data_IF_893681036318
#
_entry.id   IF_893681036318
#
_cell.length_a   1.000
_cell.length_b   1.000
_cell.length_c   1.000
_cell.angle_alpha   90.00
_cell.angle_beta   90.00
_cell.angle_gamma   90.00
#
_symmetry.space_group_name_H-M   'P 1'
#
loop_
_entity.id
_entity.type
_entity.pdbx_description
1 polymer ?
#
# COMPACT_ATOMS: atom_id res chain seq x y z
N UNK A 1 -0.96 2.32 -8.85
CA UNK A 1 -1.16 1.19 -7.67
C UNK A 1 -0.43 0.91 -6.96
N UNK A 2 0.65 0.00 -7.66
CA UNK A 2 1.96 -0.81 -6.93
C UNK A 2 2.29 0.10 -5.74
N UNK A 3 2.90 0.79 -5.86
CA UNK A 3 3.51 1.72 -4.76
C UNK A 3 2.72 2.08 -3.77
N UNK A 4 1.53 2.70 -4.28
CA UNK A 4 0.24 2.87 -3.07
C UNK A 4 -0.13 2.07 -2.11
N UNK A 5 -0.34 1.31 -2.36
CA UNK A 5 -0.86 -0.22 -1.67
C UNK A 5 0.97 -0.56 -0.62
N UNK A 6 1.92 -0.75 -0.93
CA UNK A 6 2.92 -0.28 -0.75
C UNK A 6 3.12 0.56 0.39
N UNK A 7 3.33 2.13 0.09
CA UNK A 7 3.40 3.11 0.82
C UNK A 7 2.34 3.02 2.16
N UNK A 8 0.79 3.08 1.95
CA UNK A 8 -0.14 2.76 2.72
C UNK A 8 0.10 1.54 3.94
N UNK A 9 0.99 0.18 3.43
CA UNK A 9 0.84 -0.92 4.49
C UNK A 9 2.23 -0.31 5.34
N UNK A 10 2.93 0.24 4.91
CA UNK A 10 4.34 1.40 5.42
C UNK A 10 3.82 2.08 6.13
N UNK A 11 3.21 3.05 5.57
CA UNK A 11 2.56 3.79 6.94
C UNK A 11 2.39 3.04 8.34
N UNK A 12 1.44 2.60 7.90
CA UNK A 12 0.76 1.60 9.32
C UNK A 12 1.43 0.64 9.93
N UNK A 13 2.67 0.07 9.11
CA UNK A 13 3.77 -0.71 9.76
C UNK A 13 4.89 0.19 10.52
N UNK A 14 4.92 1.85 10.05
CA UNK A 14 6.06 2.62 10.57
C UNK A 14 6.90 2.62 9.99
N UNK A 15 7.33 1.95 9.37
CA UNK A 15 8.66 1.67 8.39
C UNK A 15 9.39 2.70 7.38
N UNK A 16 10.32 3.56 7.89
CA UNK A 16 10.12 4.87 7.52
C UNK A 16 11.00 4.58 6.13
N UNK A 17 12.32 3.51 5.89
CA UNK A 17 12.38 2.85 4.75
C UNK A 17 12.11 2.87 4.12
N UNK A 18 11.04 2.01 4.08
CA UNK A 18 9.84 1.14 3.37
C UNK A 18 9.37 2.31 2.36
N UNK A 19 8.40 3.52 3.43
CA UNK A 19 8.09 4.62 3.09
C UNK A 19 8.31 5.56 2.02
N UNK A 20 9.70 5.90 2.27
CA UNK A 20 11.02 6.97 1.49
C UNK A 20 10.97 5.96 0.10
N UNK A 21 11.49 4.52 0.13
CA UNK A 21 11.89 3.85 -0.88
C UNK A 21 10.24 4.09 -2.30
N UNK A 22 9.38 3.54 -1.64
CA UNK A 22 8.34 3.75 -2.50
C UNK A 22 7.88 4.53 -2.91
N UNK A 23 7.80 6.11 -1.71
CA UNK A 23 7.27 7.22 -2.20
C UNK A 23 8.07 7.62 -3.65
N UNK A 24 9.24 7.29 -3.79
CA UNK A 24 10.74 7.74 -4.61
C UNK A 24 9.93 7.17 -6.14
N UNK A 25 9.74 5.59 -5.53
CA UNK A 25 10.01 4.59 -6.99
C UNK A 25 7.86 5.32 -7.51
N UNK A 26 7.31 5.56 -6.59
CA UNK A 26 6.01 6.19 -7.03
C UNK A 26 5.89 7.29 -8.19
N UNK A 27 6.36 8.59 -7.29
CA UNK A 27 6.61 9.96 -8.16
C UNK A 27 7.88 9.67 -9.48
N UNK A 28 8.85 8.57 -9.73
CA UNK A 28 9.31 7.97 -10.62
C UNK A 28 8.78 7.29 -11.71
N UNK A 29 7.44 6.64 -11.45
CA UNK A 29 6.52 6.65 -12.04
C UNK A 29 5.39 7.16 -12.65
N UNK A 30 5.58 8.45 -11.90
CA UNK A 30 4.43 9.57 -12.73
C UNK A 30 3.25 9.27 -11.72
N UNK A 31 3.26 8.57 -10.47
CA UNK A 31 2.65 9.34 -9.18
C UNK A 31 2.13 10.63 -8.75
N UNK A 32 1.63 11.33 -8.10
CA UNK A 32 1.41 13.17 -7.98
C UNK A 32 1.69 13.20 -6.06
N UNK A 33 2.47 13.59 -6.04
CA UNK A 33 2.55 14.70 -4.68
C UNK A 33 1.39 14.29 -3.39
N UNK A 34 -0.08 15.49 -4.51
CA UNK A 34 -1.11 15.24 -3.65
C UNK A 34 -1.19 14.05 -3.42
N UNK A 35 -1.09 12.92 -4.34
CA UNK A 35 -1.52 11.31 -4.33
C UNK A 35 -1.01 10.71 -3.40
N UNK A 36 0.48 11.03 -2.72
CA UNK A 36 0.86 10.19 -1.67
C UNK A 36 1.04 11.31 -0.29
N UNK A 37 0.37 12.52 -0.44
CA UNK A 37 0.20 13.30 1.12
C UNK A 37 -1.17 12.57 1.29
N UNK A 38 -2.50 12.35 0.41
CA UNK A 38 -3.23 12.52 1.23
C UNK A 38 -3.52 10.89 1.43
N UNK A 39 -2.89 10.07 1.15
CA UNK A 39 -2.97 8.86 1.04
C UNK A 39 -3.42 7.93 2.53
N UNK A 40 -2.77 8.53 3.04
CA UNK A 40 -3.05 8.48 5.34
C UNK A 40 -5.17 8.37 5.05
N UNK A 41 -5.32 9.41 4.21
CA UNK A 41 -6.79 9.39 4.39
C UNK A 41 -7.35 9.40 2.98
N UNK A 42 -6.84 8.46 2.83
CA UNK A 42 -7.82 7.89 1.18
C UNK A 42 -9.08 7.89 1.01
N UNK A 43 -9.94 7.55 1.82
CA UNK A 43 -11.51 6.95 2.05
C UNK A 43 -12.01 8.34 1.86
N UNK A 44 -11.39 9.51 2.55
CA UNK A 44 -11.67 11.07 2.01
C UNK A 44 -11.54 11.61 0.77
N UNK A 45 -10.27 11.05 0.03
CA UNK A 45 -9.74 11.56 -1.26
C UNK A 45 -10.30 11.66 -1.96
N UNK A 46 -11.04 12.10 -3.10
CA UNK A 46 -11.60 12.23 -4.44
C UNK A 46 -10.36 11.64 -5.20
N UNK A 47 -9.37 11.91 -4.81
CA UNK A 47 -8.35 11.76 -6.02
C UNK A 47 -7.96 10.06 -6.24
N UNK A 48 -8.83 9.08 -5.80
CA UNK A 48 -8.55 7.64 -5.98
C UNK A 48 -9.88 7.26 -6.41
N UNK A 49 -9.45 6.43 -7.29
CA UNK A 49 -10.71 5.50 -7.93
C UNK A 49 -11.55 4.43 -7.06
N UNK A 50 -12.47 3.70 -7.28
CA UNK A 50 -13.33 2.76 -6.93
C UNK A 50 -12.55 1.51 -6.91
N UNK A 51 -11.63 0.98 -7.65
CA UNK A 51 -10.35 -0.18 -7.71
C UNK A 51 -9.53 0.32 -6.84
N UNK A 52 -9.21 1.38 -6.93
CA UNK A 52 -7.92 2.10 -5.73
C UNK A 52 -8.43 1.92 -4.85
N UNK A 53 -9.01 2.44 -4.10
CA UNK A 53 -9.99 2.37 -3.01
C UNK A 53 -10.69 1.02 -2.50
N UNK A 54 -10.60 -0.04 -3.21
CA UNK A 54 -10.87 -1.96 -2.70
C UNK A 54 -9.38 -2.50 -3.04
N UNK A 55 -8.32 -2.27 -3.63
CA UNK A 55 -6.75 -2.28 -3.61
C UNK A 55 -6.33 -1.73 -2.41
N UNK A 56 -6.79 -0.85 -1.64
CA UNK A 56 -6.23 0.06 -0.41
C UNK A 56 -6.85 -0.38 0.68
N UNK A 57 -8.54 -0.55 0.97
CA UNK A 57 -9.08 -1.02 1.81
C UNK A 57 -8.34 -2.77 2.16
N UNK A 58 -8.25 -3.81 0.97
CA UNK A 58 -7.38 -5.07 1.10
C UNK A 58 -5.63 -4.55 1.74
N UNK A 59 -5.20 -3.57 1.23
CA UNK A 59 -3.82 -3.58 1.68
C UNK A 59 -3.64 -3.43 3.22
N UNK A 60 -4.75 -2.53 3.92
CA UNK A 60 -5.09 -2.47 5.31
C UNK A 60 -5.27 -3.50 5.87
N UNK A 61 -6.86 -4.35 5.41
CA UNK A 61 -7.15 -5.64 6.34
C UNK A 61 -5.94 -6.46 6.03
N UNK A 62 -4.98 -6.65 5.28
CA UNK A 62 -4.16 -7.79 4.67
C UNK A 62 -2.89 -7.42 5.71
N UNK A 63 -2.37 -6.05 6.04
CA UNK A 63 -1.56 -5.55 7.07
C UNK A 63 -1.91 -5.95 8.39
N UNK A 64 -2.83 -5.60 8.59
CA UNK A 64 -3.53 -6.12 10.00
C UNK A 64 -4.03 -7.48 10.76
N UNK A 65 -4.68 -8.15 9.87
CA UNK A 65 -5.17 -9.33 9.86
C UNK A 65 -5.62 -9.98 11.35
N UNK A 66 -6.58 -8.78 11.89
CA UNK A 66 -7.01 -9.25 12.82
C UNK A 66 -7.90 -10.68 13.17
N UNK A 67 -9.00 -10.14 11.92
CA UNK A 67 -9.79 -11.59 12.05
C UNK A 67 -9.47 -11.66 10.49
N UNK A 68 -8.27 -11.71 9.57
CA UNK A 68 -8.22 -11.86 8.09
C UNK A 68 -9.20 -10.90 7.77
N UNK A 69 -9.24 -11.00 6.00
CA UNK A 69 -9.90 -9.86 4.84
C UNK A 69 -10.83 -10.62 5.26
N UNK A 70 -11.72 -9.53 5.13
CA UNK A 70 -13.81 -9.85 4.96
C UNK A 70 -13.91 -10.45 3.55
N UNK A 71 -15.10 -10.87 3.49
CA UNK A 71 -15.64 -11.32 2.12
C UNK A 71 -15.99 -10.00 1.49
N UNK A 72 -16.76 -9.32 1.88
CA UNK A 72 -16.61 -7.77 1.81
C UNK A 72 -15.65 -6.91 0.86
N UNK A 73 -14.43 -7.22 1.35
CA UNK A 73 -13.55 -6.36 0.75
C UNK A 73 -12.93 -7.45 -0.14
N UNK A 74 -13.13 -8.66 -0.27
CA UNK A 74 -12.37 -9.36 -1.48
C UNK A 74 -13.29 -9.56 -2.46
N UNK A 75 -14.33 -9.37 -2.40
CA UNK A 75 -15.53 -9.22 -3.12
C UNK A 75 -15.55 -7.76 -4.04
N UNK A 76 -14.98 -6.68 -3.36
CA UNK A 76 -14.91 -5.76 -3.95
C UNK A 76 -13.46 -5.55 -5.07
N UNK A 77 -12.34 -6.02 -4.32
CA UNK A 77 -11.20 -6.25 -5.31
C UNK A 77 -10.92 -7.37 -6.31
N UNK A 78 -11.95 -8.65 -6.15
CA UNK A 78 -12.31 -9.65 -7.52
C UNK A 78 -13.54 -8.62 -8.62
N UNK A 79 -14.51 -7.55 -7.98
CA UNK A 79 -15.25 -7.13 -8.81
C UNK A 79 -13.79 -5.96 -9.88
N UNK A 80 -13.13 -5.72 -8.82
CA UNK A 80 -12.54 -4.52 -9.42
C UNK A 80 -11.13 -4.68 -10.53
N UNK A 81 -10.68 -6.20 -10.25
CA UNK A 81 -10.07 -6.85 -11.03
C UNK A 81 -9.58 -7.77 -11.78
N UNK A 82 -9.00 -8.20 -13.16
CA UNK A 82 -8.87 -9.60 -13.19
C UNK A 82 -8.05 -10.31 -12.11
N UNK A 83 -8.23 -11.93 -12.48
CA UNK A 83 -7.80 -12.80 -11.30
C UNK A 83 -6.00 -12.47 -11.37
N UNK A 84 -5.61 -12.42 -12.39
CA UNK A 84 -3.71 -11.73 -12.79
C UNK A 84 -3.04 -10.72 -11.70
N UNK A 85 -4.23 -9.14 -12.13
CA UNK A 85 -4.07 -8.20 -11.30
C UNK A 85 -4.29 -8.56 -9.51
N UNK A 86 -5.14 -9.54 -9.27
CA UNK A 86 -5.51 -9.27 -7.70
C UNK A 86 -4.13 -10.38 -7.04
N UNK A 87 -3.92 -11.78 -7.88
CA UNK A 87 -2.63 -12.17 -7.69
C UNK A 87 -1.42 -11.15 -7.31
N UNK A 88 -0.92 -10.30 -8.53
CA UNK A 88 -0.17 -9.47 -8.51
C UNK A 88 -0.18 -8.49 -7.05
N UNK A 89 -1.90 -8.06 -6.72
CA UNK A 89 -2.11 -7.22 -5.14
C UNK A 89 -1.67 -8.03 -4.49
N UNK A 90 -2.22 -8.91 -3.81
CA UNK A 90 -2.00 -9.98 -3.25
C UNK A 90 -0.75 -10.25 -2.83
N UNK A 91 0.36 -10.44 -3.97
CA UNK A 91 1.91 -10.42 -3.66
C UNK A 91 2.42 -9.89 -2.77
N UNK A 92 2.12 -8.27 -3.81
CA UNK A 92 2.60 -7.21 -3.59
C UNK A 92 2.31 -6.76 -1.87
N UNK A 93 1.11 -6.97 -1.81
CA UNK A 93 0.97 -6.62 0.13
C UNK A 93 1.29 -7.44 0.73
N UNK A 94 1.20 -8.80 0.59
CA UNK A 94 2.49 -9.94 1.67
C UNK A 94 4.09 -9.20 1.56
N UNK A 95 4.51 -9.06 0.00
CA UNK A 95 5.61 -9.06 0.32
C UNK A 95 6.00 -7.45 0.76
N UNK A 96 5.41 -6.75 0.91
CA UNK A 96 5.67 -5.29 1.62
C UNK A 96 5.94 -5.48 3.28
N UNK A 97 4.54 -6.32 3.58
CA UNK A 97 4.66 -6.85 5.34
C UNK A 97 5.56 -7.44 5.54
N UNK A 98 5.98 -8.20 4.92
CA UNK A 98 7.34 -9.18 5.03
C UNK A 98 8.54 -7.56 5.48
N UNK A 99 8.77 -7.03 4.12
CA UNK A 99 10.30 -5.86 4.18
C UNK A 99 9.32 -4.71 5.49
N UNK A 100 8.70 -4.77 5.81
CA UNK A 100 8.12 -3.69 6.80
C UNK A 100 8.53 -4.32 8.18
N UNK A 101 8.20 -5.50 8.29
CA UNK A 101 8.93 -6.51 9.11
C UNK A 101 10.45 -6.93 9.66
N UNK A 102 11.37 -6.70 8.78
CA UNK A 102 12.82 -6.69 8.29
C UNK A 102 13.11 -5.14 9.04
N UNK A 103 12.60 -4.23 7.78
CA UNK A 103 13.04 -2.83 8.15
C UNK A 103 12.77 -1.95 9.86
N UNK A 104 11.49 -2.21 10.11
CA UNK A 104 11.40 -1.52 10.89
C UNK A 104 11.62 -1.58 12.34
N UNK A 105 11.93 -2.98 12.98
CA UNK A 105 12.69 -3.48 14.12
C UNK A 105 14.08 -3.38 13.68
N UNK A 106 14.76 -3.19 12.66
CA UNK A 106 16.58 -3.03 12.69
C UNK A 106 16.78 -1.67 12.58
N UNK A 107 15.63 -0.34 12.94
CA UNK A 107 15.89 0.93 12.17
C UNK A 107 16.63 0.72 11.46
N UNK A 108 16.38 0.49 10.19
CA UNK A 108 16.91 0.95 8.70
C UNK A 108 16.73 1.82 8.39
N UNK A 109 17.64 3.45 8.11
CA UNK A 109 17.34 4.45 7.92
C UNK A 109 17.54 4.46 6.22
N UNK A 110 16.08 5.27 5.48
CA UNK A 110 16.32 5.72 4.50
C UNK A 110 17.72 6.24 3.91
N UNK A 111 18.33 6.28 2.64
CA UNK A 111 19.21 7.12 2.21
C UNK A 111 18.66 8.77 2.12
N UNK A 112 19.44 9.49 2.57
CA UNK A 112 20.07 10.86 2.43
C UNK A 112 19.35 11.41 1.48
N UNK A 113 18.79 12.12 0.96
CA UNK A 113 17.82 12.52 -0.60
C UNK A 113 17.71 13.88 -0.56
N UNK A 114 18.63 14.81 -1.17
CA UNK A 114 18.80 16.35 -0.68
C UNK A 114 17.82 16.86 -1.33
#
# INVERSE_FOLDING_TARGET
MRELVKIRASQMNGCLFCIDMHVHEALEIGETQDRVFQLTAWRESKLYSEAERAALAYAEAATELPSGVSDETWNAVTAAFKPEEVAHLVGQVAMINAWNRIAAPTHSEPPERG
#
